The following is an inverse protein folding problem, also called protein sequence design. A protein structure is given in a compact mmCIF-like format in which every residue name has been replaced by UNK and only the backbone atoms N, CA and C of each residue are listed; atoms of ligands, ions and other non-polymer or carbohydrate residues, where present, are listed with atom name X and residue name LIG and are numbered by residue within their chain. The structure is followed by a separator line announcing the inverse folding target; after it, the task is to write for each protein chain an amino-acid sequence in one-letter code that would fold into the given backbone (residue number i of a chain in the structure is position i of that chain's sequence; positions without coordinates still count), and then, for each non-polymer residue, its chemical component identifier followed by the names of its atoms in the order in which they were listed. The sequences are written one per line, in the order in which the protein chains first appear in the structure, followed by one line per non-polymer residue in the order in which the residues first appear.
data_IF_432905865225
#
_entry.id   IF_432905865225
#
_cell.length_a   1.000
_cell.length_b   1.000
_cell.length_c   1.000
_cell.angle_alpha   90.00
_cell.angle_beta   90.00
_cell.angle_gamma   90.00
#
_symmetry.space_group_name_H-M   'P 1'
#
loop_
_entity.id
_entity.type
_entity.pdbx_description
1 polymer ?
#
# COMPACT_ATOMS: atom_id res chain seq x y z
N UNK A 1 -30.27 14.54 9.05
CA UNK A 1 -29.94 13.83 8.45
C UNK A 1 -30.63 13.98 6.68
N UNK A 2 -30.03 13.71 5.65
CA UNK A 2 -30.64 13.84 4.37
C UNK A 2 -31.55 12.48 4.45
N UNK A 3 -32.48 12.67 3.53
CA UNK A 3 -33.54 11.77 3.04
C UNK A 3 -34.34 12.07 1.92
N UNK A 4 -35.12 10.60 1.07
CA UNK A 4 -35.49 10.32 0.08
C UNK A 4 -37.05 10.99 -0.19
N UNK A 5 -37.05 11.84 0.73
CA UNK A 5 -38.43 12.93 1.05
C UNK A 5 -38.18 13.75 -0.58
N UNK A 6 -39.41 13.93 -1.41
CA UNK A 6 -39.36 14.87 -2.46
C UNK A 6 -39.27 16.18 -2.37
N UNK A 7 -39.10 16.70 -0.77
CA UNK A 7 -38.92 18.05 -0.70
C UNK A 7 -37.92 18.80 -1.07
N UNK A 8 -37.70 20.00 -1.78
CA UNK A 8 -36.98 20.81 -2.69
C UNK A 8 -35.53 20.73 -1.26
N UNK A 9 -35.60 20.39 0.32
CA UNK A 9 -34.98 20.59 1.08
C UNK A 9 -33.96 19.56 1.64
N UNK A 10 -34.98 18.14 0.96
CA UNK A 10 -34.31 16.52 1.31
C UNK A 10 -33.04 16.56 1.03
N UNK A 11 -32.32 16.70 -0.29
CA UNK A 11 -31.37 16.24 -0.80
C UNK A 11 -30.08 16.88 -0.94
N UNK A 12 -29.54 17.31 0.04
CA UNK A 12 -28.19 18.26 -0.06
C UNK A 12 -27.26 17.59 -1.41
N UNK A 13 -26.81 18.58 -2.49
CA UNK A 13 -26.29 18.42 -3.71
C UNK A 13 -24.47 18.76 -3.08
N UNK A 14 -24.14 17.69 -2.96
CA UNK A 14 -22.50 17.89 -3.19
C UNK A 14 -21.94 18.21 -4.42
N UNK A 15 -21.84 19.48 -5.01
CA UNK A 15 -20.82 19.45 -6.30
C UNK A 15 -19.31 19.82 -6.69
N UNK A 16 -18.86 19.39 -6.86
CA UNK A 16 -17.28 20.10 -6.33
C UNK A 16 -16.50 19.41 -8.07
N UNK A 17 -15.41 20.14 -8.55
CA UNK A 17 -15.02 19.54 -9.61
C UNK A 17 -13.40 18.90 -8.94
N UNK A 18 -12.95 17.72 -9.94
CA UNK A 18 -12.21 16.71 -9.95
C UNK A 18 -11.38 16.97 -10.88
N UNK A 19 -9.93 17.26 -10.01
CA UNK A 19 -8.26 17.37 -11.19
C UNK A 19 -7.62 15.88 -10.88
N UNK A 20 -6.92 15.68 -11.78
CA UNK A 20 -6.09 15.55 -11.52
C UNK A 20 -4.66 15.08 -12.18
N UNK A 21 -3.61 15.22 -11.50
CA UNK A 21 -2.19 16.08 -12.33
C UNK A 21 -2.65 17.36 -12.91
N UNK A 22 -3.22 18.16 -12.42
CA UNK A 22 -3.41 19.67 -12.45
C UNK A 22 -4.83 19.88 -13.61
N UNK A 23 -4.65 18.36 -14.55
CA UNK A 23 -6.09 18.52 -15.55
C UNK A 23 -7.37 18.39 -14.72
N UNK A 24 -8.18 19.40 -15.21
CA UNK A 24 -9.81 19.00 -15.11
C UNK A 24 -10.10 17.91 -15.94
N UNK A 25 -10.61 16.70 -14.72
CA UNK A 25 -10.90 15.23 -15.34
C UNK A 25 -12.64 15.24 -15.02
N UNK A 26 -13.59 16.07 -14.23
CA UNK A 26 -14.52 16.14 -14.01
C UNK A 26 -15.31 16.92 -13.53
N UNK A 27 -15.83 18.12 -14.03
CA UNK A 27 -16.77 19.47 -13.99
C UNK A 27 -17.88 19.22 -12.95
N UNK A 28 -18.08 20.04 -12.18
CA UNK A 28 -19.37 20.12 -11.69
C UNK A 28 -20.13 18.49 -10.42
N UNK A 29 -18.86 17.86 -10.18
CA UNK A 29 -19.34 17.07 -10.39
C UNK A 29 -20.47 16.44 -8.89
N UNK A 30 -21.62 15.76 -9.19
CA UNK A 30 -22.75 15.88 -8.21
C UNK A 30 -23.12 14.69 -7.97
N UNK A 31 -22.90 14.44 -6.40
CA UNK A 31 -22.51 12.49 -6.30
C UNK A 31 -24.11 12.10 -6.04
N UNK A 32 -25.64 12.72 -5.61
CA UNK A 32 -26.84 12.81 -5.70
C UNK A 32 -26.68 12.30 -7.27
N UNK A 33 -27.00 12.97 -7.98
CA UNK A 33 -27.16 12.83 -9.55
C UNK A 33 -26.53 11.36 -10.18
N UNK A 34 -25.11 11.29 -10.12
CA UNK A 34 -24.32 10.36 -10.78
C UNK A 34 -24.84 8.94 -10.04
N UNK A 35 -25.30 9.22 -8.51
CA UNK A 35 -25.78 7.61 -8.18
C UNK A 35 -26.95 7.05 -7.98
N UNK A 36 -28.12 8.38 -8.48
CA UNK A 36 -28.86 8.44 -9.19
C UNK A 36 -29.92 7.50 -7.62
N UNK A 37 -29.71 8.67 -6.64
CA UNK A 37 -30.21 8.67 -5.44
C UNK A 37 -29.11 9.25 -4.33
N UNK A 38 -29.75 8.84 -3.37
CA UNK A 38 -29.25 9.37 -1.99
C UNK A 38 -28.50 8.18 -1.46
N UNK A 39 -27.24 7.95 -0.54
CA UNK A 39 -26.60 6.82 0.12
C UNK A 39 -26.51 5.71 -1.06
N UNK A 40 -26.68 5.76 -1.84
CA UNK A 40 -25.91 4.46 -3.78
C UNK A 40 -24.72 5.33 -3.16
N UNK A 41 -24.27 4.26 -3.04
CA UNK A 41 -22.47 3.77 -4.05
C UNK A 41 -22.46 4.48 -5.25
N UNK A 42 -21.01 5.01 -5.67
CA UNK A 42 -20.42 5.02 -7.14
C UNK A 42 -19.26 5.61 -7.28
N UNK A 43 -18.44 5.08 -7.70
CA UNK A 43 -17.15 4.24 -8.56
C UNK A 43 -16.71 5.70 -10.05
N UNK A 44 -15.77 6.00 -9.75
CA UNK A 44 -15.38 6.82 -10.83
C UNK A 44 -14.33 6.47 -11.16
N UNK A 45 -13.33 5.98 -12.10
CA UNK A 45 -12.21 5.24 -12.83
C UNK A 45 -11.90 6.57 -13.60
N UNK A 46 -10.25 6.66 -13.49
CA UNK A 46 -9.58 7.75 -14.22
C UNK A 46 -8.24 6.92 -14.52
N UNK A 47 -7.92 7.23 -15.57
CA UNK A 47 -6.39 6.75 -15.97
C UNK A 47 -5.71 7.66 -16.38
N UNK A 48 -4.48 8.31 -15.95
CA UNK A 48 -3.60 9.19 -15.60
C UNK A 48 -2.20 8.69 -15.68
N UNK A 49 -0.88 9.09 -16.06
CA UNK A 49 0.39 8.95 -16.75
C UNK A 49 0.58 10.02 -15.02
N UNK A 50 1.88 9.40 -14.33
CA UNK A 50 2.15 10.00 -13.50
C UNK A 50 3.97 9.68 -13.76
N UNK A 51 4.53 11.16 -13.93
CA UNK A 51 5.73 11.09 -13.73
C UNK A 51 6.82 11.23 -13.31
N UNK A 52 6.65 11.89 -11.99
CA UNK A 52 7.63 12.16 -11.37
C UNK A 52 7.44 11.58 -9.43
N UNK A 53 6.37 10.24 -9.86
CA UNK A 53 6.36 9.64 -8.51
C UNK A 53 4.93 10.06 -7.26
N UNK A 54 4.57 11.30 -7.56
CA UNK A 54 3.44 12.03 -6.93
C UNK A 54 2.38 12.09 -8.15
N UNK A 55 1.12 11.35 -7.52
CA UNK A 55 -0.40 11.51 -7.79
C UNK A 55 -1.09 12.39 -7.18
N UNK A 56 -1.29 14.08 -7.84
CA UNK A 56 -2.22 14.89 -7.32
C UNK A 56 -3.35 14.50 -7.87
N UNK A 57 -4.42 14.76 -6.52
CA UNK A 57 -5.69 14.75 -7.04
C UNK A 57 -6.09 15.92 -6.23
N UNK A 58 -6.94 17.11 -6.66
CA UNK A 58 -7.52 17.83 -6.52
C UNK A 58 -9.01 17.81 -6.25
N UNK A 59 -9.89 17.68 -5.15
CA UNK A 59 -11.08 17.87 -5.04
C UNK A 59 -11.53 19.55 -4.47
N UNK A 60 -12.25 20.36 -5.49
CA UNK A 60 -12.34 21.30 -5.79
C UNK A 60 -13.82 21.92 -5.94
N UNK A 61 -14.16 22.85 -4.34
CA UNK A 61 -15.49 23.38 -4.05
C UNK A 61 -15.25 24.58 -4.53
N UNK A 62 -16.11 25.13 -5.51
CA UNK A 62 -16.68 26.20 -6.37
C UNK A 62 -17.59 26.89 -5.86
N UNK A 63 -17.83 26.70 -4.52
CA UNK A 63 -19.04 27.43 -4.12
C UNK A 63 -20.53 26.81 -4.29
N UNK A 64 -20.40 25.71 -5.22
CA UNK A 64 -21.63 25.15 -5.92
C UNK A 64 -22.13 24.05 -4.85
N UNK A 65 -23.45 24.12 -4.95
CA UNK A 65 -24.47 22.61 -4.49
C UNK A 65 -25.23 23.53 -3.55
N UNK A 66 -25.38 22.34 -2.32
CA UNK A 66 -26.56 23.01 -1.09
C UNK A 66 -25.41 23.80 0.02
N UNK A 67 -25.80 24.62 0.46
CA UNK A 67 -24.96 25.29 1.02
C UNK A 67 -26.31 26.07 2.44
N UNK A 68 -26.81 25.51 2.58
CA UNK A 68 -27.74 25.57 3.45
C UNK A 68 -28.84 24.48 4.25
N UNK A 69 -28.53 23.55 3.68
CA UNK A 69 -29.22 22.45 4.56
C UNK A 69 -28.26 21.27 4.49
N UNK A 70 -28.79 20.39 5.98
CA UNK A 70 -29.68 20.40 6.71
C UNK A 70 -29.11 21.55 7.69
N UNK A 71 -28.12 21.65 8.04
CA UNK A 71 -27.30 22.65 8.93
C UNK A 71 -26.40 23.85 7.57
N UNK A 72 -26.42 25.25 7.94
CA UNK A 72 -25.38 25.66 7.40
C UNK A 72 -23.69 25.52 7.31
N UNK A 73 -22.67 25.30 6.77
CA UNK A 73 -21.63 24.90 6.63
C UNK A 73 -21.34 23.47 6.64
N UNK A 74 -22.26 22.46 6.21
CA UNK A 74 -21.90 21.48 5.47
C UNK A 74 -21.84 21.56 4.33
N UNK A 75 -20.50 21.86 3.29
CA UNK A 75 -20.25 22.26 2.19
C UNK A 75 -18.65 20.97 1.80
N UNK A 76 -18.78 21.32 0.14
CA UNK A 76 -17.17 20.81 -0.30
C UNK A 76 -17.59 19.65 -0.71
N UNK A 77 -16.20 18.91 -1.25
CA UNK A 77 -16.25 17.63 -1.67
C UNK A 77 -16.04 16.48 -0.81
N UNK A 78 -17.01 15.32 -1.06
CA UNK A 78 -17.42 14.14 -0.47
C UNK A 78 -16.94 12.92 -0.87
N UNK A 79 -16.03 12.31 -0.33
CA UNK A 79 -15.71 10.64 -0.54
C UNK A 79 -15.49 9.76 0.46
N UNK A 80 -16.01 8.42 -0.38
CA UNK A 80 -15.28 7.52 0.96
C UNK A 80 -14.18 7.13 0.73
N UNK A 81 -13.51 6.29 -0.44
CA UNK A 81 -12.59 6.19 -0.61
C UNK A 81 -11.87 6.30 -1.81
N UNK A 82 -10.42 5.95 -2.05
CA UNK A 82 -9.69 6.28 -3.33
C UNK A 82 -8.49 4.98 -3.23
N UNK A 83 -8.98 4.36 -4.82
CA UNK A 83 -7.83 3.62 -4.84
C UNK A 83 -6.98 3.54 -6.19
N UNK A 84 -5.61 3.44 -6.09
CA UNK A 84 -5.16 3.77 -6.80
C UNK A 84 -4.08 2.17 -6.75
N UNK A 85 -4.05 2.29 -8.41
CA UNK A 85 -3.69 0.48 -9.19
C UNK A 85 -2.18 1.05 -10.25
N UNK A 86 -1.22 0.83 -10.01
CA UNK A 86 -0.24 1.23 -10.72
C UNK A 86 0.25 -0.63 -11.48
N UNK A 87 -0.23 -0.94 -12.79
CA UNK A 87 0.02 -2.24 -13.47
C UNK A 87 1.48 -2.00 -13.07
N UNK A 88 2.03 -1.05 -13.62
CA UNK A 88 3.63 -1.78 -13.65
C UNK A 88 4.82 -1.61 -12.48
N UNK A 89 3.84 -1.65 -11.05
CA UNK A 89 4.29 -2.11 -9.89
C UNK A 89 4.67 -3.44 -9.36
N UNK A 90 6.08 -3.96 -9.65
CA UNK A 90 6.57 -4.72 -8.84
C UNK A 90 7.08 -4.62 -7.62
N UNK A 91 6.18 -5.24 -6.54
CA UNK A 91 7.15 -5.40 -5.53
C UNK A 91 8.35 -5.80 -5.39
N UNK A 92 9.25 -5.37 -4.41
CA UNK A 92 10.40 -5.89 -3.93
C UNK A 92 10.26 -6.96 -3.52
N UNK A 93 11.37 -8.18 -3.90
CA UNK A 93 10.90 -9.43 -2.94
C UNK A 93 11.21 -10.04 -1.84
N UNK A 94 9.81 -10.43 -1.22
CA UNK A 94 10.09 -10.55 0.16
C UNK A 94 10.65 -11.70 0.34
N UNK A 95 11.46 -11.19 1.51
CA UNK A 95 12.16 -12.61 2.15
C UNK A 95 13.46 -12.56 2.01
N UNK A 96 14.18 -13.82 2.32
CA UNK A 96 16.12 -13.90 2.12
C UNK A 96 15.95 -14.36 0.85
N UNK A 97 16.72 -14.23 0.20
CA UNK A 97 16.98 -14.79 -1.20
C UNK A 97 18.05 -16.03 -0.74
N UNK A 98 17.05 -17.24 -1.53
CA UNK A 98 17.61 -18.70 -1.55
C UNK A 98 19.40 -18.51 -1.63
N UNK A 99 19.89 -17.53 -2.45
CA UNK A 99 21.23 -17.69 -2.52
C UNK A 99 21.84 -17.31 -0.55
N UNK A 100 21.14 -16.25 -0.16
CA UNK A 100 21.44 -15.92 0.97
C UNK A 100 21.36 -17.25 2.01
N UNK A 101 20.70 -17.84 1.59
CA UNK A 101 19.79 -18.75 2.26
C UNK A 101 21.32 -20.29 2.16
N UNK A 102 21.72 -20.70 1.11
CA UNK A 102 22.39 -21.54 1.07
C UNK A 102 23.97 -20.74 1.23
N UNK A 103 24.19 -19.39 1.13
CA UNK A 103 25.51 -19.12 1.80
C UNK A 103 25.54 -19.35 3.03
N UNK A 104 24.59 -19.00 4.05
CA UNK A 104 24.44 -19.10 5.51
C UNK A 104 24.60 -20.63 5.46
N UNK A 105 24.16 -21.60 5.30
CA UNK A 105 23.82 -22.95 5.50
C UNK A 105 25.30 -23.74 5.48
N UNK A 106 25.97 -23.01 3.88
CA UNK A 106 27.42 -23.97 3.51
C UNK A 106 28.60 -23.00 4.71
N UNK A 107 28.10 -22.00 4.66
CA UNK A 107 29.40 -21.36 6.17
C UNK A 107 28.94 -22.21 6.95
N UNK A 108 28.03 -22.18 7.65
CA UNK A 108 27.65 -23.03 9.26
C UNK A 108 28.24 -24.45 9.01
N UNK A 109 27.81 -25.19 7.92
CA UNK A 109 28.30 -26.64 7.91
C UNK A 109 29.67 -26.61 7.95
N UNK A 110 30.51 -25.84 6.86
CA UNK A 110 32.31 -25.82 7.02
C UNK A 110 32.43 -25.49 8.39
N UNK A 111 32.01 -24.40 8.85
CA UNK A 111 32.57 -24.30 10.46
C UNK A 111 32.35 -25.49 10.97
N UNK A 112 31.29 -26.15 11.05
CA UNK A 112 30.91 -27.49 11.96
C UNK A 112 32.25 -28.59 11.71
N UNK A 113 32.24 -29.15 10.41
CA UNK A 113 32.98 -29.78 9.67
C UNK A 113 34.88 -29.29 10.25
N UNK A 114 35.28 -28.47 10.34
CA UNK A 114 36.65 -27.57 10.54
C UNK A 114 36.80 -27.93 12.55
N UNK A 115 35.83 -27.77 12.95
CA UNK A 115 35.52 -28.22 14.57
C UNK A 115 35.30 -29.51 14.47
N UNK A 116 35.36 -30.40 13.88
CA UNK A 116 35.21 -31.80 14.03
C UNK A 116 36.47 -32.44 13.73
N UNK A 117 36.83 -31.84 12.29
CA UNK A 117 38.57 -32.21 12.01
C UNK A 117 39.61 -31.60 13.11
N UNK A 118 39.59 -30.32 13.53
CA UNK A 118 40.11 -29.98 14.68
C UNK A 118 39.95 -30.97 16.02
N UNK A 119 38.93 -31.39 16.33
CA UNK A 119 38.58 -32.47 17.45
C UNK A 119 39.18 -33.35 17.08
N UNK A 120 39.14 -34.15 16.33
CA UNK A 120 40.05 -35.53 15.85
C UNK A 120 41.24 -35.40 16.01
N UNK A 121 41.40 -34.31 15.33
CA UNK A 121 43.33 -33.77 14.97
C UNK A 121 43.55 -34.30 16.28
N UNK A 122 43.37 -33.42 17.49
CA UNK A 122 43.79 -33.25 18.51
C UNK A 122 43.58 -34.26 19.53
N UNK A 123 42.06 -34.95 19.25
CA UNK A 123 42.44 -36.25 19.91
C UNK A 123 42.97 -37.48 19.65
N UNK A 124 43.36 -37.70 18.24
CA UNK A 124 44.18 -38.66 17.64
C UNK A 124 45.90 -38.46 18.34
N UNK A 125 46.37 -37.03 18.07
CA UNK A 125 47.92 -36.73 18.95
C UNK A 125 47.90 -36.86 20.09
N UNK A 126 47.06 -36.95 20.70
CA UNK A 126 46.78 -37.27 22.53
C UNK A 126 46.68 -38.52 22.72
N UNK A 127 46.37 -39.20 21.77
CA UNK A 127 46.48 -40.77 21.87
C UNK A 127 48.07 -41.62 21.41
N UNK A 128 48.27 -40.91 20.48
CA UNK A 128 49.73 -41.50 19.99
C UNK A 128 51.04 -41.58 21.27
N UNK A 129 50.96 -39.89 21.69
CA UNK A 129 52.12 -39.45 22.77
C UNK A 129 51.66 -40.53 24.03
N UNK A 130 50.52 -41.24 24.39
CA UNK A 130 50.56 -42.44 25.05
C UNK A 130 50.99 -43.48 25.05
N UNK A 131 51.05 -43.77 23.60
CA UNK A 131 51.56 -45.33 23.43
C UNK A 131 53.55 -45.18 23.19
N UNK A 132 53.92 -43.87 22.98
CA UNK A 132 55.57 -43.92 22.97
C UNK A 132 56.28 -43.88 24.17
N UNK A 133 55.74 -44.09 25.56
CA UNK A 133 56.13 -43.76 26.75
C UNK A 133 56.57 -45.27 27.51
N UNK A 134 56.62 -46.34 26.72
CA UNK A 134 56.81 -47.85 27.07
C UNK A 134 57.40 -48.37 26.70
N UNK A 135 58.74 -48.45 27.18
CA UNK A 135 59.98 -48.95 27.54
C UNK A 135 60.72 -48.69 28.30
#
# INVERSE_FOLDING_TARGET
MFNDSKSYGSLGRRIFDIYIQGKLVQKDFNIVYEARGIGKEIKKNYTEVVTDGTLEIRLYWAGKGTTGLPVRGVYGPLISAISVNNPDYKPPPKGISAGAVVGIVTAAAFVIILLLGILWWRGFLIRKDTMDQGV
#
